data_IF_117762088067
#
_entry.id   IF_117762088067
#
_cell.length_a   1.000
_cell.length_b   1.000
_cell.length_c   1.000
_cell.angle_alpha   90.00
_cell.angle_beta   90.00
_cell.angle_gamma   90.00
#
_symmetry.space_group_name_H-M   'P 1'
#
loop_
_entity.id
_entity.type
_entity.pdbx_description
1 polymer ?
#
# COMPACT_ATOMS: atom_id res chain seq x y z
N UNK A 1 -16.20 -17.24 -17.03
CA UNK A 1 -15.06 -16.27 -16.16
C UNK A 1 -14.36 -15.81 -17.41
N UNK A 2 -14.36 -14.30 -17.73
CA UNK A 2 -13.39 -13.65 -19.23
C UNK A 2 -12.73 -12.55 -18.81
N UNK A 3 -11.46 -12.95 -18.71
CA UNK A 3 -10.63 -11.95 -18.41
C UNK A 3 -10.81 -10.77 -19.34
N UNK A 4 -9.81 -9.76 -19.29
CA UNK A 4 -9.20 -8.73 -20.34
C UNK A 4 -7.43 -9.12 -20.51
N UNK A 5 -7.69 -9.29 -22.13
CA UNK A 5 -6.22 -9.20 -22.44
C UNK A 5 -5.37 -8.69 -21.62
N UNK A 6 -5.52 -7.43 -21.87
CA UNK A 6 -4.43 -6.49 -20.96
C UNK A 6 -3.96 -7.12 -19.74
N UNK A 7 -5.01 -7.46 -18.62
CA UNK A 7 -4.87 -8.15 -17.28
C UNK A 7 -3.83 -8.99 -17.73
N UNK A 8 -4.41 -10.30 -18.85
CA UNK A 8 -3.77 -11.03 -18.60
C UNK A 8 -1.65 -10.66 -18.88
N UNK A 9 -1.83 -9.98 -20.04
CA UNK A 9 -0.65 -9.69 -20.31
C UNK A 9 0.18 -9.28 -19.03
N UNK A 10 -0.49 -8.29 -18.14
CA UNK A 10 0.43 -7.76 -17.20
C UNK A 10 0.97 -9.13 -16.35
N UNK A 11 -0.19 -9.84 -16.03
CA UNK A 11 0.16 -11.06 -15.36
C UNK A 11 1.71 -11.83 -15.84
N UNK A 12 1.20 -12.09 -17.44
CA UNK A 12 2.48 -12.96 -18.52
C UNK A 12 3.74 -11.71 -17.94
N UNK A 13 3.94 -10.85 -18.02
CA UNK A 13 5.03 -10.58 -17.67
C UNK A 13 5.31 -9.86 -17.08
N UNK A 14 4.86 -10.03 -15.16
CA UNK A 14 5.22 -10.56 -14.00
C UNK A 14 5.55 -11.30 -13.51
N UNK A 15 4.92 -12.75 -14.01
CA UNK A 15 5.53 -14.22 -13.78
C UNK A 15 7.00 -14.35 -14.69
N UNK A 16 6.99 -13.72 -15.48
CA UNK A 16 8.21 -13.99 -16.46
C UNK A 16 9.52 -13.23 -15.57
N UNK A 17 9.21 -12.06 -14.94
CA UNK A 17 10.14 -10.98 -14.56
C UNK A 17 10.78 -11.69 -13.21
N UNK A 18 9.93 -12.82 -12.36
CA UNK A 18 9.85 -12.86 -10.98
C UNK A 18 9.18 -14.05 -10.53
N UNK A 19 8.83 -14.88 -11.54
CA UNK A 19 8.08 -16.22 -10.94
C UNK A 19 6.71 -15.92 -10.57
N UNK A 20 6.32 -17.41 -9.76
CA UNK A 20 4.89 -17.42 -9.11
C UNK A 20 4.71 -15.87 -8.04
N UNK A 21 6.46 -15.53 -7.27
CA UNK A 21 6.04 -15.12 -5.93
C UNK A 21 6.33 -13.08 -6.28
N UNK A 22 6.48 -13.09 -7.59
CA UNK A 22 5.90 -11.68 -8.67
C UNK A 22 4.59 -11.30 -8.88
N UNK A 23 3.88 -12.85 -8.54
CA UNK A 23 2.03 -12.44 -8.81
C UNK A 23 1.37 -12.22 -7.05
N UNK A 24 2.21 -12.20 -6.53
CA UNK A 24 1.61 -12.03 -5.27
C UNK A 24 0.85 -10.25 -4.87
N UNK A 25 0.30 -10.44 -4.31
CA UNK A 25 0.04 -8.89 -3.76
C UNK A 25 1.16 -7.43 -3.38
N UNK A 26 0.81 -7.40 -4.13
CA UNK A 26 2.15 -5.95 -4.00
C UNK A 26 1.54 -4.63 -3.79
N UNK A 27 1.61 -3.94 -2.78
CA UNK A 27 1.44 -2.32 -2.96
C UNK A 27 1.44 -1.43 -3.98
N UNK A 28 0.69 -0.96 -4.65
CA UNK A 28 0.41 -0.06 -5.71
C UNK A 28 1.39 0.93 -5.33
N UNK A 29 1.52 1.36 -4.29
CA UNK A 29 2.57 2.70 -3.78
C UNK A 29 3.75 2.58 -4.40
N UNK A 30 4.49 3.98 -4.87
CA UNK A 30 5.64 4.20 -5.15
C UNK A 30 6.57 4.45 -4.01
N UNK A 31 7.44 3.66 -4.64
CA UNK A 31 8.83 3.02 -3.55
C UNK A 31 9.44 4.31 -2.90
N UNK A 32 8.90 5.37 -3.59
CA UNK A 32 9.77 6.67 -3.73
C UNK A 32 8.61 7.53 -2.76
N UNK A 33 8.47 8.22 -1.61
CA UNK A 33 7.74 8.61 -1.04
C UNK A 33 8.21 10.30 -0.06
N UNK A 34 8.72 11.37 -1.05
CA UNK A 34 9.64 12.21 -0.04
C UNK A 34 8.61 13.10 1.03
N UNK A 35 7.79 12.76 1.24
CA UNK A 35 6.81 12.96 2.46
C UNK A 35 5.90 12.16 3.00
N UNK A 36 6.39 11.11 3.01
CA UNK A 36 6.13 9.58 3.20
C UNK A 36 6.23 10.06 5.45
N UNK A 37 5.53 9.85 6.25
CA UNK A 37 5.64 9.93 7.60
C UNK A 37 6.78 8.88 8.12
N UNK A 38 7.90 8.97 9.07
CA UNK A 38 7.90 7.75 9.68
C UNK A 38 6.95 6.78 10.25
N UNK A 39 7.35 5.43 10.05
CA UNK A 39 6.34 4.44 10.56
C UNK A 39 6.19 4.52 12.15
N UNK A 40 6.95 5.13 12.93
CA UNK A 40 6.75 5.61 14.39
C UNK A 40 5.59 6.29 14.79
N UNK A 41 5.69 7.52 13.52
CA UNK A 41 4.73 8.46 13.81
C UNK A 41 3.38 8.06 13.06
N UNK A 42 3.27 7.47 12.49
CA UNK A 42 2.09 6.69 12.02
C UNK A 42 1.59 5.66 13.07
N UNK A 43 2.29 4.99 13.79
CA UNK A 43 1.83 3.98 14.76
C UNK A 43 0.93 4.76 15.65
N UNK A 44 1.69 5.70 16.61
CA UNK A 44 1.22 6.92 17.24
C UNK A 44 -0.12 7.20 16.89
N UNK A 45 -0.28 8.16 15.51
CA UNK A 45 -1.14 8.44 14.86
C UNK A 45 -2.62 7.57 15.25
N UNK A 46 -2.34 6.19 14.26
CA UNK A 46 -3.03 5.26 14.86
C UNK A 46 -3.39 4.83 16.52
N UNK A 47 -3.12 4.23 16.92
CA UNK A 47 -3.28 4.72 18.85
C UNK A 47 -3.98 5.86 18.69
N UNK A 48 -3.97 6.97 18.78
CA UNK A 48 -4.64 7.98 19.55
C UNK A 48 -5.96 8.01 18.28
N UNK A 49 -6.06 7.35 17.31
CA UNK A 49 -7.30 6.76 16.51
C UNK A 49 -8.28 6.12 17.21
N UNK A 50 -7.28 4.48 17.19
CA UNK A 50 -7.68 3.44 17.57
C UNK A 50 -8.66 3.83 19.23
N UNK A 51 -8.10 3.74 20.03
CA UNK A 51 -8.16 4.84 21.75
C UNK A 51 -8.86 5.01 21.93
N UNK A 52 -8.39 6.22 21.70
CA UNK A 52 -9.10 7.67 22.09
C UNK A 52 -9.66 8.29 21.11
N UNK A 53 -9.95 7.97 20.03
CA UNK A 53 -11.01 7.87 18.67
C UNK A 53 -10.81 9.80 18.38
N UNK A 54 -9.72 10.22 18.51
CA UNK A 54 -9.56 11.39 17.83
C UNK A 54 -9.19 11.80 16.65
N UNK A 55 -9.70 13.00 16.28
CA UNK A 55 -10.22 13.32 15.01
C UNK A 55 -8.27 14.39 14.55
N UNK A 56 -8.39 14.08 12.96
CA UNK A 56 -7.04 14.43 12.27
C UNK A 56 -6.44 15.75 12.92
N UNK A 57 -7.93 16.97 13.62
CA UNK A 57 -7.95 18.18 13.59
C UNK A 57 -7.14 18.12 14.86
N UNK A 58 -7.28 17.39 15.76
CA UNK A 58 -6.83 17.49 16.88
C UNK A 58 -5.42 16.65 17.25
N UNK A 59 -4.98 15.97 16.55
CA UNK A 59 -3.95 15.23 16.34
C UNK A 59 -2.82 16.28 15.66
N UNK A 60 -3.33 17.08 14.48
CA UNK A 60 -2.62 18.10 13.99
C UNK A 60 -2.52 19.42 14.88
N UNK A 61 -3.18 19.71 16.06
CA UNK A 61 -2.89 20.83 17.12
C UNK A 61 -1.79 20.28 17.58
#
# INVERSE_FOLDING_TARGET
MRIARSTLSKWVSRYRAGGEAALGDRSSASSHRPVQLPAQVVEVIESWRREQKWSGRRIAR
#
